data_IF_752255248058
#
_entry.id   IF_752255248058
#
_cell.length_a   1.000
_cell.length_b   1.000
_cell.length_c   1.000
_cell.angle_alpha   90.00
_cell.angle_beta   90.00
_cell.angle_gamma   90.00
#
_symmetry.space_group_name_H-M   'P 1'
#
loop_
_entity.id
_entity.type
_entity.pdbx_description
1 polymer ?
#
# COMPACT_ATOMS: atom_id res chain seq x y z
N UNK A 1 10.87 -9.60 11.29
CA UNK A 1 9.24 -8.95 11.78
C UNK A 1 9.51 -7.23 12.03
N UNK A 2 10.69 -7.29 12.48
CA UNK A 2 11.08 -5.42 12.67
C UNK A 2 11.32 -4.64 11.71
N UNK A 3 11.74 -5.27 10.22
CA UNK A 3 11.88 -4.34 8.95
C UNK A 3 10.79 -3.56 8.35
N UNK A 4 9.65 -3.80 8.42
CA UNK A 4 8.11 -3.68 8.14
C UNK A 4 7.47 -2.80 9.04
N UNK A 5 8.07 -3.16 10.41
CA UNK A 5 8.10 -2.03 11.48
C UNK A 5 8.87 -0.83 11.92
N UNK A 6 9.70 -0.81 11.50
CA UNK A 6 10.73 0.11 11.48
C UNK A 6 11.21 1.34 10.20
N UNK A 7 10.80 0.65 9.24
CA UNK A 7 11.16 1.46 7.67
C UNK A 7 10.43 1.07 6.66
N UNK A 8 9.85 2.32 6.28
CA UNK A 8 9.17 1.99 5.29
C UNK A 8 9.26 1.71 3.84
N UNK A 9 10.01 0.92 3.49
CA UNK A 9 10.43 -0.66 2.24
C UNK A 9 10.21 0.03 0.89
N UNK A 10 10.26 1.83 0.78
CA UNK A 10 9.72 1.98 -0.57
C UNK A 10 8.46 3.20 -0.69
N UNK A 11 7.53 3.34 -0.03
CA UNK A 11 6.61 4.36 -0.06
C UNK A 11 6.92 4.59 1.47
N UNK A 12 6.43 6.11 1.27
CA UNK A 12 6.14 6.27 3.18
C UNK A 12 4.81 7.01 3.27
N UNK A 13 4.24 6.93 1.70
CA UNK A 13 2.81 7.60 2.20
C UNK A 13 1.75 6.92 1.22
N UNK A 14 0.44 6.27 2.15
CA UNK A 14 -0.78 5.65 1.84
C UNK A 14 -1.56 6.14 1.83
N UNK A 15 -2.32 6.24 0.77
CA UNK A 15 -4.26 6.80 0.28
C UNK A 15 -5.05 5.81 0.38
N UNK A 16 -6.08 5.92 1.37
CA UNK A 16 -7.26 4.62 1.52
C UNK A 16 -8.11 5.24 0.49
N UNK A 17 -8.62 4.99 -1.08
CA UNK A 17 -9.51 6.18 -1.95
C UNK A 17 -10.23 4.79 -2.29
N UNK A 18 -11.61 5.28 -2.72
CA UNK A 18 -12.15 4.33 -3.77
C UNK A 18 -11.59 4.38 -5.56
N UNK A 19 -11.64 3.14 -5.57
CA UNK A 19 -10.87 2.49 -6.81
C UNK A 19 -11.00 3.57 -8.14
N UNK A 20 -12.11 3.75 -8.17
CA UNK A 20 -12.17 4.81 -9.31
C UNK A 20 -11.60 6.39 -9.04
N UNK A 21 -10.89 6.41 -8.00
CA UNK A 21 -10.23 7.79 -7.88
C UNK A 21 -8.38 7.27 -7.86
N UNK A 22 -8.26 6.02 -7.91
CA UNK A 22 -6.75 5.54 -7.79
C UNK A 22 -6.37 5.70 -9.04
N UNK A 23 -6.24 5.96 -9.72
CA UNK A 23 -5.42 6.15 -11.33
C UNK A 23 -5.76 7.87 -11.63
N UNK A 24 -6.69 8.73 -11.40
CA UNK A 24 -6.31 9.64 -11.41
C UNK A 24 -5.49 10.47 -10.30
N UNK A 25 -5.01 9.67 -9.00
CA UNK A 25 -4.43 10.35 -7.87
C UNK A 25 -2.80 9.60 -8.52
N UNK A 26 -2.72 9.00 -9.08
CA UNK A 26 -1.38 8.25 -9.70
C UNK A 26 -1.34 9.17 -11.00
N UNK A 27 -1.75 9.58 -12.17
CA UNK A 27 -1.85 10.81 -13.14
C UNK A 27 -1.45 11.63 -11.83
N UNK A 28 -2.17 12.25 -11.09
CA UNK A 28 -1.44 13.24 -10.56
C UNK A 28 0.31 13.20 -9.72
N UNK A 29 0.20 12.55 -9.54
CA UNK A 29 1.74 11.86 -8.95
C UNK A 29 2.50 11.77 -9.33
N UNK A 30 2.46 11.11 -10.49
CA UNK A 30 3.62 11.33 -11.99
C UNK A 30 3.40 12.52 -12.21
N UNK A 31 2.79 13.54 -12.36
CA UNK A 31 3.24 14.88 -12.95
C UNK A 31 4.09 16.15 -12.02
N UNK A 32 4.15 15.32 -10.61
CA UNK A 32 5.40 15.80 -9.73
C UNK A 32 6.20 15.80 -9.73
N UNK A 33 6.26 14.22 -10.44
CA UNK A 33 7.55 13.22 -10.42
C UNK A 33 7.60 12.17 -9.20
N UNK A 34 6.74 11.77 -8.87
CA UNK A 34 6.52 10.86 -7.37
C UNK A 34 5.61 9.69 -8.16
N UNK A 35 6.79 8.72 -8.02
CA UNK A 35 5.96 7.11 -8.60
C UNK A 35 4.97 6.67 -7.80
N UNK A 36 4.15 6.62 -7.95
CA UNK A 36 2.25 5.85 -7.22
C UNK A 36 2.30 4.85 -7.77
N UNK A 37 1.94 3.68 -6.91
CA UNK A 37 0.86 2.72 -7.73
C UNK A 37 -0.32 2.00 -6.59
N UNK A 38 -1.01 1.19 -7.06
CA UNK A 38 -1.46 0.77 -6.00
C UNK A 38 -1.30 -0.37 -5.27
N UNK A 39 -1.00 -0.19 -4.07
CA UNK A 39 0.16 -1.20 -3.07
C UNK A 39 -0.90 -2.54 -2.70
N UNK A 40 -2.29 -2.09 -2.71
CA UNK A 40 -3.04 -3.18 -1.76
C UNK A 40 -4.32 -2.90 -2.04
N UNK A 41 -5.22 -3.50 -1.09
CA UNK A 41 -7.00 -3.30 -1.02
C UNK A 41 -7.07 -3.50 0.27
N UNK A 42 -8.68 -2.95 0.92
CA UNK A 42 -9.45 -3.31 1.88
C UNK A 42 -10.48 -4.19 1.73
N UNK A 43 -10.43 -5.26 2.65
CA UNK A 43 -11.37 -6.21 2.35
C UNK A 43 -12.20 -6.42 3.90
N UNK A 44 -13.68 -6.11 3.91
CA UNK A 44 -14.46 -6.79 5.69
C UNK A 44 -13.71 -7.59 5.59
N UNK A 45 -13.53 -7.39 7.63
CA UNK A 45 -13.16 -9.11 8.04
C UNK A 45 -13.20 -9.09 9.74
N UNK A 46 -13.99 -9.96 10.23
CA UNK A 46 -14.42 -10.61 11.30
C UNK A 46 -13.30 -9.69 12.58
N UNK A 47 -12.21 -9.59 12.02
CA UNK A 47 -10.96 -9.63 13.32
C UNK A 47 -9.66 -8.68 12.19
N UNK A 48 -9.73 -8.19 13.19
CA UNK A 48 -8.09 -7.38 12.26
C UNK A 48 -6.72 -8.24 12.28
N UNK A 49 -6.90 -7.97 10.67
CA UNK A 49 -5.47 -9.13 10.01
C UNK A 49 -5.24 -8.02 9.05
N UNK A 50 -3.73 -8.04 8.69
CA UNK A 50 -2.98 -7.10 7.84
C UNK A 50 -1.94 -8.75 6.70
N UNK A 51 -2.37 -8.50 6.13
CA UNK A 51 -0.93 -9.80 5.25
C UNK A 51 -0.37 -8.69 3.71
N UNK A 52 0.92 -8.97 4.07
CA UNK A 52 1.81 -8.32 3.20
C UNK A 52 2.72 -9.57 2.18
N UNK A 53 2.23 -9.48 1.20
CA UNK A 53 2.72 -10.01 0.22
C UNK A 53 3.97 -9.59 -0.57
N UNK A 54 5.45 -10.44 -0.28
CA UNK A 54 6.36 -9.64 -0.73
C UNK A 54 7.38 -10.64 -1.69
N UNK A 55 8.41 -10.12 -1.95
CA UNK A 55 9.09 -11.09 -3.31
C UNK A 55 9.78 -12.44 -1.95
N UNK A 56 10.32 -12.08 -0.83
CA UNK A 56 10.38 -11.99 0.13
C UNK A 56 9.55 -13.39 1.44
N UNK A 57 8.51 -13.88 0.88
CA UNK A 57 7.20 -14.40 1.21
C UNK A 57 6.14 -13.67 1.84
N UNK A 58 5.76 -14.30 2.24
CA UNK A 58 3.97 -13.75 2.71
C UNK A 58 3.92 -13.34 4.34
N UNK A 59 3.81 -12.13 5.35
CA UNK A 59 3.73 -12.08 6.66
C UNK A 59 1.98 -11.63 6.85
N UNK A 60 1.96 -12.31 7.86
CA UNK A 60 0.67 -12.11 8.41
C UNK A 60 0.62 -11.13 9.78
N UNK A 61 -0.45 -10.77 10.16
CA UNK A 61 -0.21 -9.42 11.71
C UNK A 61 -1.56 -9.26 12.04
#
# INVERSE_FOLDING_TARGET
QEMYKVFNMGHRMELYVNEEYAEDIISISNSYGVEAQIVGRVEASESKKLTINSSFGNFEY
#
